data_IF_702440188722
#
_entry.id   IF_702440188722
#
_cell.length_a   1.000
_cell.length_b   1.000
_cell.length_c   1.000
_cell.angle_alpha   90.00
_cell.angle_beta   90.00
_cell.angle_gamma   90.00
#
_symmetry.space_group_name_H-M   'P 1'
#
loop_
_entity.id
_entity.type
_entity.pdbx_description
1 polymer ?
#
# COMPACT_ATOMS: atom_id res chain seq x y z
N UNK A 1 32.23 -13.84 18.13
CA UNK A 1 30.05 -14.43 18.29
C UNK A 1 29.55 -13.11 18.10
N UNK A 2 29.63 -11.98 18.70
CA UNK A 2 29.05 -10.61 18.58
C UNK A 2 28.90 -9.56 17.28
N UNK A 3 29.99 -10.12 16.79
CA UNK A 3 30.21 -8.79 15.56
C UNK A 3 29.39 -9.57 14.10
N UNK A 4 29.21 -10.93 14.08
CA UNK A 4 28.62 -11.57 13.55
C UNK A 4 27.05 -11.44 14.03
N UNK A 5 27.06 -11.04 14.77
CA UNK A 5 25.18 -10.57 15.43
C UNK A 5 24.76 -9.34 14.25
N UNK A 6 25.83 -8.38 14.82
CA UNK A 6 25.37 -7.36 14.70
C UNK A 6 25.27 -6.92 12.67
N UNK A 7 25.97 -8.01 12.25
CA UNK A 7 26.18 -7.50 10.64
C UNK A 7 24.79 -8.26 10.15
N UNK A 8 24.41 -9.39 10.89
CA UNK A 8 23.08 -9.78 10.81
C UNK A 8 21.86 -8.97 10.99
N UNK A 9 21.99 -8.16 11.97
CA UNK A 9 20.68 -7.06 12.28
C UNK A 9 20.90 -6.09 11.31
N UNK A 10 21.68 -5.34 10.85
CA UNK A 10 22.30 -4.31 10.36
C UNK A 10 21.56 -4.99 8.51
N UNK A 11 22.06 -6.67 8.16
CA UNK A 11 21.64 -7.19 6.52
C UNK A 11 19.85 -6.80 6.64
N UNK A 12 19.70 -7.67 7.73
CA UNK A 12 17.95 -8.00 8.44
C UNK A 12 17.25 -6.33 8.52
N UNK A 13 17.82 -5.33 8.90
CA UNK A 13 17.09 -4.24 9.13
C UNK A 13 17.21 -3.30 7.65
N UNK A 14 18.70 -3.25 6.84
CA UNK A 14 17.94 -2.47 5.19
C UNK A 14 17.57 -3.56 4.75
N UNK A 15 17.30 -5.09 4.51
CA UNK A 15 15.94 -5.60 3.76
C UNK A 15 14.47 -4.99 4.26
N UNK A 16 14.20 -4.80 5.61
CA UNK A 16 13.12 -4.65 6.22
C UNK A 16 12.70 -3.35 6.13
N UNK A 17 13.54 -2.23 5.86
CA UNK A 17 13.41 -0.55 5.66
C UNK A 17 13.32 -0.78 4.06
N UNK A 18 13.71 -1.55 3.04
CA UNK A 18 12.70 -1.78 1.56
C UNK A 18 11.50 -2.12 1.44
N UNK A 19 11.00 -2.91 2.53
CA UNK A 19 9.28 -3.06 2.61
C UNK A 19 8.43 -2.05 3.28
N UNK A 20 9.50 -1.80 4.27
CA UNK A 20 8.37 -0.41 5.22
C UNK A 20 8.31 0.38 3.68
N UNK A 21 9.19 1.31 3.26
CA UNK A 21 9.09 2.02 1.96
C UNK A 21 8.13 1.68 1.30
N UNK A 22 7.82 0.68 0.48
CA UNK A 22 6.85 0.28 -0.17
C UNK A 22 5.76 0.33 0.58
N UNK A 23 5.69 0.01 1.12
CA UNK A 23 4.15 -0.26 2.81
C UNK A 23 3.52 1.47 2.90
N UNK A 24 4.56 2.34 2.94
CA UNK A 24 4.51 3.67 3.43
C UNK A 24 4.05 4.53 2.45
N UNK A 25 4.59 3.85 1.00
CA UNK A 25 4.22 4.80 -0.15
C UNK A 25 2.75 4.24 -0.21
N UNK A 26 1.87 3.06 -0.72
CA UNK A 26 0.75 2.75 -0.92
C UNK A 26 0.10 3.24 0.47
N UNK A 27 0.10 2.99 1.75
CA UNK A 27 -0.66 4.33 2.52
C UNK A 27 -1.10 5.23 1.88
N UNK A 28 0.05 6.26 2.17
CA UNK A 28 0.13 7.63 1.75
C UNK A 28 -0.77 7.80 0.72
N UNK A 29 -0.50 6.95 -0.71
CA UNK A 29 -1.56 7.12 -2.06
C UNK A 29 -2.97 6.50 -1.15
N UNK A 30 -3.24 6.21 -0.67
CA UNK A 30 -4.88 5.92 -0.21
C UNK A 30 -5.19 6.60 0.46
N UNK A 31 -4.47 7.35 1.35
CA UNK A 31 -4.80 8.57 2.24
C UNK A 31 -5.56 9.36 1.65
N UNK A 32 -4.33 10.03 0.46
CA UNK A 32 -4.39 10.89 -0.71
C UNK A 32 -5.44 11.26 -1.23
N UNK A 33 -5.74 9.94 -1.68
CA UNK A 33 -6.98 9.99 -2.53
C UNK A 33 -8.45 9.69 -1.41
N UNK A 34 -8.33 9.56 -0.62
CA UNK A 34 -9.89 8.71 -0.12
C UNK A 34 -9.67 9.24 1.72
N UNK A 35 -9.08 10.94 1.79
CA UNK A 35 -8.90 11.77 2.75
C UNK A 35 -10.09 11.43 3.67
N UNK A 36 -11.38 10.54 3.59
CA UNK A 36 -12.20 10.33 4.66
C UNK A 36 -12.11 9.32 5.01
N UNK A 37 -10.95 8.14 4.99
CA UNK A 37 -10.39 6.95 6.00
C UNK A 37 -9.25 7.69 6.91
N UNK A 38 -8.82 8.64 6.43
CA UNK A 38 -7.46 9.32 7.29
C UNK A 38 -8.43 10.44 8.80
N UNK A 39 -9.45 10.52 8.54
CA UNK A 39 -10.66 11.15 9.53
C UNK A 39 -10.73 10.57 11.25
N UNK A 40 -9.88 10.90 11.64
CA UNK A 40 -9.34 10.12 13.04
C UNK A 40 -11.09 10.49 14.19
N UNK A 41 -11.51 11.56 14.02
CA UNK A 41 -12.28 11.31 14.92
C UNK A 41 -14.06 11.37 14.34
N UNK A 42 -14.31 10.76 12.96
CA UNK A 42 -15.20 10.22 12.79
C UNK A 42 -15.12 8.48 12.46
N UNK A 43 -13.70 8.30 12.71
CA UNK A 43 -13.69 6.69 12.39
C UNK A 43 -13.42 6.07 14.10
N UNK A 44 -14.10 5.62 14.14
CA UNK A 44 -14.08 4.90 15.40
C UNK A 44 -14.21 3.04 15.38
N UNK A 45 -12.97 2.84 15.93
CA UNK A 45 -13.40 0.97 15.79
C UNK A 45 -14.18 0.91 16.69
N UNK A 46 -14.81 -0.32 16.51
CA UNK A 46 -16.22 -0.78 16.92
C UNK A 46 -17.69 -0.15 17.24
N UNK A 47 -17.17 1.85 16.32
CA UNK A 47 -18.36 1.94 16.03
C UNK A 47 -18.25 2.87 14.50
N UNK A 48 -17.52 2.30 13.62
CA UNK A 48 -17.88 2.64 12.42
C UNK A 48 -16.89 1.01 11.79
N UNK A 49 -17.51 0.82 10.29
CA UNK A 49 -16.52 -0.26 9.76
C UNK A 49 -15.24 0.22 8.88
N UNK A 50 -14.10 0.79 9.81
CA UNK A 50 -13.22 1.07 9.27
C UNK A 50 -12.46 0.27 8.05
N UNK A 51 -12.42 -1.15 8.80
CA UNK A 51 -12.00 -2.00 7.76
C UNK A 51 -12.44 -2.21 6.77
N UNK A 52 -13.77 -2.10 6.52
CA UNK A 52 -14.53 -2.01 4.97
C UNK A 52 -14.13 -1.03 4.50
N UNK A 53 -14.51 0.49 4.72
CA UNK A 53 -13.58 1.61 4.37
C UNK A 53 -12.67 1.63 3.86
N UNK A 54 -11.17 0.83 4.39
CA UNK A 54 -10.27 0.95 3.84
C UNK A 54 -10.33 -0.24 3.15
N UNK A 55 -10.45 -1.17 3.19
CA UNK A 55 -10.53 -2.67 2.05
C UNK A 55 -10.68 -1.89 0.50
N UNK A 56 -12.16 -0.87 0.69
CA UNK A 56 -13.28 -0.56 -0.14
C UNK A 56 -12.06 0.71 -1.05
N UNK A 57 -11.50 1.09 -0.06
CA UNK A 57 -10.47 2.16 -0.84
C UNK A 57 -9.17 1.68 -1.55
N UNK A 58 -8.47 0.86 -1.19
CA UNK A 58 -7.41 0.27 -1.73
C UNK A 58 -8.21 -0.46 -2.77
N UNK A 59 -9.08 -1.03 -3.09
CA UNK A 59 -9.58 -1.69 -4.37
C UNK A 59 -10.12 -0.43 -5.24
N UNK A 60 -10.37 0.81 -4.90
CA UNK A 60 -10.49 1.79 -5.66
C UNK A 60 -9.08 1.98 -6.01
N UNK A 61 -8.97 2.33 -5.50
CA UNK A 61 -6.89 2.75 -5.65
C UNK A 61 -5.98 2.13 -6.32
N UNK A 62 -6.58 0.94 -6.32
CA UNK A 62 -5.21 -0.40 -7.56
C UNK A 62 -6.37 0.17 -8.93
N UNK A 63 -7.46 0.35 -8.71
CA UNK A 63 -8.58 0.67 -9.58
C UNK A 63 -8.08 1.96 -10.64
N UNK A 64 -7.94 3.00 -9.74
CA UNK A 64 -7.43 4.36 -10.48
C UNK A 64 -5.71 4.11 -10.77
N UNK A 65 -4.75 2.85 -10.11
CA UNK A 65 -3.51 2.82 -10.41
C UNK A 65 -3.44 2.01 -11.89
N UNK A 66 -4.19 1.00 -12.21
CA UNK A 66 -4.20 0.36 -13.44
C UNK A 66 -5.06 1.19 -14.38
N UNK A 67 -5.96 2.59 -14.05
CA UNK A 67 -6.38 3.40 -15.17
C UNK A 67 -5.42 4.32 -15.72
N UNK A 68 -4.49 5.34 -14.54
CA UNK A 68 -3.78 5.94 -14.54
C UNK A 68 -2.46 5.75 -14.50
N UNK A 69 -2.07 4.48 -13.83
CA UNK A 69 -0.45 4.26 -13.16
C UNK A 69 -0.64 5.28 -12.38
N UNK A 70 1.14 5.37 -11.74
CA UNK A 70 1.64 6.00 -10.46
C UNK A 70 3.22 6.30 -10.49
N UNK A 71 3.48 7.24 -9.52
CA UNK A 71 4.60 7.40 -9.52
C UNK A 71 4.90 6.26 -8.78
N UNK A 72 4.66 5.27 -7.82
CA UNK A 72 4.92 4.32 -7.31
C UNK A 72 5.50 3.27 -8.04
N UNK A 73 4.60 2.63 -9.07
CA UNK A 73 4.96 1.79 -9.70
C UNK A 73 5.75 2.06 -10.50
N UNK A 74 5.97 3.39 -10.85
CA UNK A 74 7.27 3.72 -11.56
C UNK A 74 8.41 3.89 -10.83
N UNK A 75 8.75 4.47 -9.32
CA UNK A 75 9.85 4.08 -8.40
C UNK A 75 9.88 2.33 -8.12
N UNK A 76 8.94 1.59 -8.05
CA UNK A 76 9.24 0.08 -8.33
C UNK A 76 9.46 -0.82 -9.65
N UNK A 77 9.48 0.15 -10.60
CA UNK A 77 9.40 -0.74 -12.21
C UNK A 77 8.56 -1.65 -12.45
N UNK A 78 7.20 -1.38 -11.64
CA UNK A 78 5.72 -2.27 -11.71
C UNK A 78 5.08 -1.75 -12.65
N UNK A 79 4.67 -2.51 -13.62
CA UNK A 79 4.01 -2.06 -14.81
C UNK A 79 2.50 -2.41 -14.42
N UNK A 80 1.79 -1.40 -13.86
CA UNK A 80 -0.34 -2.32 -13.30
C UNK A 80 -0.43 -3.22 -14.28
N UNK A 81 -1.60 -3.85 -13.88
CA UNK A 81 -2.25 -4.25 -14.74
C UNK A 81 -3.26 -3.93 -15.68
N UNK A 82 -4.05 -3.93 -16.97
CA UNK A 82 -5.09 -3.82 -16.93
C UNK A 82 -6.37 -3.61 -15.81
N UNK A 83 -7.11 -3.09 -16.43
CA UNK A 83 -8.65 -3.39 -15.20
C UNK A 83 -9.35 -4.58 -15.36
N UNK A 84 -9.12 -5.03 -16.59
CA UNK A 84 -9.90 -6.23 -16.86
C UNK A 84 -9.29 -7.25 -16.17
N UNK A 85 -7.83 -7.53 -16.66
CA UNK A 85 -7.01 -8.46 -15.97
C UNK A 85 -6.94 -8.56 -14.17
N UNK A 86 -6.74 -7.35 -13.30
CA UNK A 86 -7.13 -6.53 -12.41
C UNK A 86 -8.77 -7.56 -11.60
N UNK A 87 -9.29 -7.45 -12.37
CA UNK A 87 -10.54 -7.29 -11.79
C UNK A 87 -11.32 -8.80 -12.42
N UNK A 88 -10.36 -9.86 -13.08
CA UNK A 88 -10.52 -11.08 -13.38
C UNK A 88 -11.63 -10.99 -14.60
N UNK A 89 -11.86 -10.13 -15.60
CA UNK A 89 -12.54 -10.09 -16.54
C UNK A 89 -12.83 -10.27 -17.59
N UNK A 90 -11.47 -11.25 -17.67
CA UNK A 90 -10.82 -11.75 -19.24
C UNK A 90 -11.72 -12.99 -19.24
N UNK A 91 -12.62 -12.77 -20.44
CA UNK A 91 -13.33 -14.36 -20.64
C UNK A 91 -12.41 -15.21 -21.61
#
# INVERSE_FOLDING_TARGET
MEILHILYLLAFNAKMSGYRIAIEHSFGKVVNLWSFIAFKNGLQIGLSPIGSYYAIAVLLTNLHTCLYGSQISLHFKVIPPSIDSYLNLEF
#
